data_IF_258534949103
#
_entry.id   IF_258534949103
#
_cell.length_a   1.000
_cell.length_b   1.000
_cell.length_c   1.000
_cell.angle_alpha   90.00
_cell.angle_beta   90.00
_cell.angle_gamma   90.00
#
_symmetry.space_group_name_H-M   'P 1'
#
loop_
_entity.id
_entity.type
_entity.pdbx_description
1 polymer ?
#
# COMPACT_ATOMS: atom_id res chain seq x y z
N UNK A 1 7.53 15.84 -20.82
CA UNK A 1 6.71 15.29 -21.39
C UNK A 1 5.90 14.34 -20.68
N UNK A 2 4.47 13.83 -20.98
CA UNK A 2 3.38 13.34 -19.92
C UNK A 2 3.56 11.62 -20.53
N UNK A 3 4.19 11.16 -19.76
CA UNK A 3 3.94 9.35 -19.75
C UNK A 3 2.81 8.69 -19.48
N UNK A 4 2.36 7.44 -19.76
CA UNK A 4 1.47 7.10 -19.08
C UNK A 4 2.11 5.90 -18.02
N UNK A 5 1.92 5.52 -16.87
CA UNK A 5 2.09 4.13 -16.06
C UNK A 5 1.34 3.24 -15.47
N UNK A 6 1.40 2.58 -15.18
CA UNK A 6 0.46 1.62 -14.56
C UNK A 6 1.52 1.19 -13.41
N UNK A 7 1.03 1.09 -12.05
CA UNK A 7 1.03 0.34 -10.89
C UNK A 7 0.73 -1.05 -10.83
N UNK A 8 1.11 -1.98 -10.54
CA UNK A 8 0.29 -3.33 -10.58
C UNK A 8 1.05 -3.89 -8.76
N UNK A 9 -0.19 -4.22 -7.79
CA UNK A 9 -0.03 -4.68 -6.80
C UNK A 9 -0.49 -6.24 -6.76
N UNK A 10 0.66 -7.24 -5.57
CA UNK A 10 0.49 -8.55 -6.12
C UNK A 10 0.72 -9.43 -4.18
N UNK A 11 1.06 -8.56 -3.64
CA UNK A 11 1.24 -9.17 -1.97
C UNK A 11 1.19 -7.76 -1.36
N UNK A 12 0.42 -8.12 0.11
CA UNK A 12 0.30 -7.10 0.72
C UNK A 12 1.19 -8.14 2.03
N UNK A 13 1.99 -7.57 2.86
CA UNK A 13 1.80 -8.27 4.34
C UNK A 13 1.83 -7.16 5.49
N UNK A 14 0.83 -7.42 6.48
CA UNK A 14 0.03 -6.52 7.61
C UNK A 14 0.35 -7.18 8.42
N UNK A 15 1.11 -5.65 9.57
CA UNK A 15 1.43 -5.77 10.98
C UNK A 15 2.26 -6.65 11.38
N UNK A 16 3.32 -6.42 10.31
CA UNK A 16 4.71 -7.33 10.32
C UNK A 16 5.74 -6.75 11.13
N UNK A 17 5.75 -7.82 12.66
CA UNK A 17 6.81 -7.92 13.80
C UNK A 17 8.00 -7.44 12.74
N UNK A 18 8.82 -8.02 12.40
CA UNK A 18 9.96 -8.37 11.82
C UNK A 18 10.30 -6.62 10.93
N UNK A 19 9.48 -6.11 10.36
CA UNK A 19 8.96 -4.91 10.00
C UNK A 19 8.98 -3.74 11.34
N UNK A 20 9.17 -4.28 12.23
CA UNK A 20 9.13 -3.33 13.88
C UNK A 20 7.84 -2.72 13.99
N UNK A 21 6.46 -3.75 13.49
CA UNK A 21 5.64 -3.04 14.09
C UNK A 21 5.13 -3.55 15.99
N UNK A 22 5.08 -2.72 16.97
CA UNK A 22 5.07 -3.28 18.20
C UNK A 22 3.41 -2.37 18.36
N UNK A 23 2.83 -2.55 19.99
CA UNK A 23 1.95 -1.95 20.70
C UNK A 23 1.23 -0.22 20.20
N UNK A 24 2.22 0.54 19.32
CA UNK A 24 1.82 1.81 19.63
C UNK A 24 1.87 2.03 17.48
N UNK A 25 2.32 0.92 17.13
CA UNK A 25 3.00 1.18 15.41
C UNK A 25 2.51 -0.24 15.15
N UNK A 26 1.93 -0.13 13.58
CA UNK A 26 1.67 -1.15 13.02
C UNK A 26 2.51 -0.58 11.46
N UNK A 27 3.05 -1.94 11.03
CA UNK A 27 4.02 -1.36 9.69
C UNK A 27 3.53 -2.80 8.68
N UNK A 28 3.28 -2.21 7.89
CA UNK A 28 2.82 -3.47 6.81
C UNK A 28 3.67 -3.13 5.43
N UNK A 29 3.41 -3.70 4.28
CA UNK A 29 4.25 -3.86 3.62
C UNK A 29 3.88 -4.23 2.32
N UNK A 30 3.66 -3.52 0.99
CA UNK A 30 2.70 -4.13 -0.11
C UNK A 30 3.78 -3.90 -0.70
N UNK A 31 4.23 -4.83 -2.51
CA UNK A 31 5.08 -5.29 -3.14
C UNK A 31 3.87 -5.06 -4.26
N UNK A 32 4.84 -4.97 -5.82
CA UNK A 32 4.37 -4.26 -6.97
C UNK A 32 5.21 -4.06 -7.98
N UNK A 33 4.70 -4.15 -9.11
CA UNK A 33 5.58 -3.43 -10.36
C UNK A 33 5.14 -2.03 -10.74
N UNK A 34 6.11 -1.72 -11.46
CA UNK A 34 5.74 -0.38 -11.52
C UNK A 34 6.08 0.02 -13.80
N UNK A 35 5.46 -0.03 -14.11
CA UNK A 35 5.28 0.01 -15.49
C UNK A 35 5.30 1.30 -16.32
N UNK A 36 6.25 2.41 -17.00
CA UNK A 36 6.12 3.51 -16.98
C UNK A 36 6.60 3.26 -18.97
N UNK A 37 5.71 3.95 -19.40
CA UNK A 37 5.93 3.87 -21.04
C UNK A 37 6.02 2.38 -21.23
N UNK A 38 7.05 2.31 -21.90
CA UNK A 38 7.44 0.47 -22.12
C UNK A 38 8.50 -0.28 -21.50
N UNK A 39 8.69 0.52 -20.10
CA UNK A 39 9.61 0.32 -19.29
C UNK A 39 8.63 -0.64 -18.15
N UNK A 40 9.16 -1.97 -17.78
CA UNK A 40 8.65 -2.11 -16.88
C UNK A 40 9.49 -2.07 -15.70
N UNK A 41 9.57 -1.97 -13.94
CA UNK A 41 10.43 -1.97 -12.72
C UNK A 41 9.31 -3.12 -12.00
N UNK A 42 10.32 -4.20 -11.98
CA UNK A 42 9.53 -5.25 -11.10
C UNK A 42 9.88 -5.66 -9.90
N UNK A 43 9.39 -6.20 -8.84
CA UNK A 43 9.92 -6.21 -7.63
C UNK A 43 10.45 -5.35 -6.54
N UNK A 44 9.46 -4.17 -7.14
CA UNK A 44 9.01 -3.24 -5.92
C UNK A 44 8.59 -3.26 -4.51
N UNK A 45 8.77 -2.47 -3.31
CA UNK A 45 7.88 -3.22 -2.13
C UNK A 45 8.27 -1.33 -1.77
N UNK A 46 6.87 -1.23 -0.56
CA UNK A 46 7.24 0.06 0.08
C UNK A 46 6.50 -0.36 1.34
N UNK A 47 6.82 0.71 2.47
CA UNK A 47 6.21 0.02 3.80
C UNK A 47 5.40 1.18 3.84
N UNK A 48 4.15 0.53 4.71
CA UNK A 48 2.74 1.24 4.97
C UNK A 48 2.97 1.82 6.51
N UNK A 49 2.65 2.79 7.39
CA UNK A 49 3.17 2.87 8.76
C UNK A 49 1.74 3.54 8.95
N UNK A 50 0.87 2.99 10.29
CA UNK A 50 -0.65 3.06 10.45
C UNK A 50 -0.29 2.69 12.44
N UNK A 51 -0.62 4.31 12.78
CA UNK A 51 -0.88 4.49 14.61
C UNK A 51 -1.49 3.16 15.00
N UNK A 52 -1.21 2.48 16.21
CA UNK A 52 -1.99 1.64 17.00
C UNK A 52 -3.10 1.93 17.62
N UNK A 53 -4.37 1.55 17.25
CA UNK A 53 -5.79 2.20 17.72
C UNK A 53 -6.66 3.49 17.12
N UNK A 54 -5.98 3.46 15.95
CA UNK A 54 -7.03 4.32 15.00
C UNK A 54 -7.70 3.63 14.25
N UNK A 55 -8.86 4.35 14.20
CA UNK A 55 -10.05 4.31 13.13
C UNK A 55 -9.27 3.99 11.88
N UNK A 56 -9.86 2.70 11.19
CA UNK A 56 -9.56 1.73 10.32
C UNK A 56 -9.55 2.83 9.22
N UNK A 57 -10.93 3.22 8.86
CA UNK A 57 -11.72 4.15 7.90
C UNK A 57 -11.35 5.22 7.86
N UNK A 58 -10.84 6.28 8.77
CA UNK A 58 -10.80 7.90 8.42
C UNK A 58 -9.04 8.45 8.71
N UNK A 59 -8.17 7.32 9.26
CA UNK A 59 -7.13 7.74 9.53
C UNK A 59 -5.47 7.47 8.81
N UNK A 60 -4.72 8.78 8.74
CA UNK A 60 -4.01 8.74 7.66
C UNK A 60 -2.52 7.45 7.95
N UNK A 61 -2.83 7.40 6.97
CA UNK A 61 -1.49 6.11 6.56
C UNK A 61 0.00 6.69 6.13
N UNK A 62 0.89 6.63 6.60
CA UNK A 62 1.96 6.74 5.94
C UNK A 62 2.81 6.45 5.08
N UNK A 63 3.10 6.50 3.66
CA UNK A 63 3.43 5.26 2.72
C UNK A 63 4.83 5.98 2.57
N UNK A 64 5.79 4.99 2.55
CA UNK A 64 7.27 4.87 2.03
C UNK A 64 7.47 5.42 0.52
N UNK A 65 8.48 5.52 0.30
CA UNK A 65 9.12 5.53 -1.28
C UNK A 65 9.38 4.13 -1.60
N UNK A 66 8.62 3.71 -2.99
CA UNK A 66 9.20 2.58 -3.49
C UNK A 66 10.99 2.57 -3.41
N UNK A 67 10.32 1.25 -2.52
CA UNK A 67 12.00 0.89 -2.62
C UNK A 67 12.31 -0.03 -3.81
N UNK A 68 14.00 -0.16 -4.20
CA UNK A 68 14.02 -0.40 -6.24
C UNK A 68 13.88 0.65 -6.87
N UNK A 69 13.32 1.95 -6.51
CA UNK A 69 12.87 2.74 -7.42
C UNK A 69 13.10 4.22 -7.16
N UNK A 70 14.17 4.44 -7.92
CA UNK A 70 14.15 6.24 -8.23
C UNK A 70 13.86 7.65 -8.90
N UNK A 71 13.28 6.73 -9.96
CA UNK A 71 12.61 7.54 -11.31
C UNK A 71 11.77 7.81 -11.19
N UNK A 72 11.01 8.71 -12.28
CA UNK A 72 10.14 10.06 -12.26
C UNK A 72 8.89 8.91 -11.75
N UNK A 73 7.81 9.94 -10.90
CA UNK A 73 7.19 9.08 -10.49
C UNK A 73 5.37 10.22 -9.94
N UNK A 74 4.09 10.30 -10.58
CA UNK A 74 3.37 10.93 -9.85
C UNK A 74 2.80 10.40 -8.30
N UNK A 75 3.54 10.62 -7.72
CA UNK A 75 3.89 10.55 -6.00
C UNK A 75 1.79 10.64 -5.60
N UNK A 76 1.37 11.49 -5.65
CA UNK A 76 0.08 11.46 -4.92
C UNK A 76 -0.88 10.33 -6.29
N UNK A 77 -0.42 10.21 -6.90
CA UNK A 77 -1.11 8.88 -7.78
C UNK A 77 -0.92 7.43 -7.11
N UNK A 78 0.08 7.32 -6.68
CA UNK A 78 0.93 6.37 -5.95
C UNK A 78 0.29 6.15 -4.96
N UNK A 79 0.81 7.36 -3.65
CA UNK A 79 -0.36 7.14 -2.73
C UNK A 79 -1.44 7.17 -2.51
N UNK A 80 -2.36 7.57 -3.03
CA UNK A 80 -3.63 6.74 -3.29
C UNK A 80 -3.52 5.45 -4.10
N UNK A 81 -3.20 4.94 -4.89
CA UNK A 81 -3.06 4.02 -5.37
C UNK A 81 -2.57 2.36 -3.99
N UNK A 82 -1.42 3.01 -3.48
CA UNK A 82 -0.98 2.02 -2.26
C UNK A 82 -2.05 2.10 -1.30
N UNK A 83 -2.46 3.49 -0.65
CA UNK A 83 -3.62 3.05 0.51
C UNK A 83 -4.56 2.31 -0.01
N UNK A 84 -5.05 2.57 -0.99
CA UNK A 84 -6.66 1.93 -1.23
C UNK A 84 -6.15 0.35 -1.87
N UNK A 85 -4.86 -0.12 -2.05
CA UNK A 85 -5.01 -1.53 -2.12
C UNK A 85 -4.59 -2.23 -0.59
N UNK A 86 -3.97 -1.43 0.58
CA UNK A 86 -3.62 -1.63 1.21
C UNK A 86 -5.10 -1.77 2.61
N UNK A 87 -5.88 -1.09 2.12
CA UNK A 87 -6.97 -0.69 2.86
C UNK A 87 -8.12 -2.07 2.26
N UNK A 88 -8.05 -2.25 0.94
CA UNK A 88 -8.66 -3.23 0.14
C UNK A 88 -8.49 -5.01 1.12
N UNK A 89 -6.75 -4.92 1.03
CA UNK A 89 -6.35 -6.11 1.89
C UNK A 89 -6.64 -6.36 3.65
N UNK A 90 -6.82 -5.14 3.73
CA UNK A 90 -7.68 -5.13 5.34
C UNK A 90 -8.73 -5.57 5.50
N UNK A 91 -9.64 -4.94 4.77
CA UNK A 91 -10.77 -5.31 4.33
C UNK A 91 -10.94 -6.92 4.83
N UNK A 92 -10.08 -7.62 3.25
CA UNK A 92 -10.32 -9.29 3.21
C UNK A 92 -9.89 -9.82 4.22
N UNK A 93 -8.93 -9.49 5.27
CA UNK A 93 -8.61 -9.80 6.41
C UNK A 93 -9.51 -10.11 7.69
N UNK A 94 -10.31 -8.85 7.34
CA UNK A 94 -11.26 -8.72 8.36
C UNK A 94 -12.59 -10.01 7.99
N UNK A 95 -12.94 -9.93 6.33
CA UNK A 95 -13.86 -10.74 6.15
C UNK A 95 -13.58 -12.16 6.23
N UNK A 96 -11.72 -12.55 5.92
CA UNK A 96 -11.61 -13.97 6.01
C UNK A 96 -11.66 -14.57 7.88
N UNK A 97 -11.47 -13.48 8.67
CA UNK A 97 -11.83 -13.63 10.30
C UNK A 97 -13.39 -13.97 10.58
N UNK A 98 -14.17 -13.70 9.64
CA UNK A 98 -15.49 -13.74 9.82
C UNK A 98 -16.04 -12.24 10.49
N UNK A 99 -15.36 -11.03 10.04
CA UNK A 99 -15.90 -10.12 10.90
C UNK A 99 -16.76 -9.32 9.57
N UNK A 100 -17.98 -8.43 10.11
CA UNK A 100 -19.07 -8.19 9.08
C UNK A 100 -18.42 -6.75 8.53
N UNK A 101 -18.38 -6.17 7.58
CA UNK A 101 -17.99 -4.86 7.46
C UNK A 101 -18.83 -3.60 8.32
N UNK A 102 -18.59 -2.81 8.73
CA UNK A 102 -19.36 -1.44 9.45
C UNK A 102 -19.79 -1.99 10.69
N UNK A 103 -19.97 -3.36 11.19
CA UNK A 103 -20.14 -4.01 12.75
C UNK A 103 -18.92 -3.72 13.35
N UNK A 104 -19.26 -2.48 14.09
CA UNK A 104 -18.56 -2.05 15.48
C UNK A 104 -16.81 -2.27 15.17
N UNK A 105 -16.34 -1.02 15.78
CA UNK A 105 -14.77 -0.63 16.16
C UNK A 105 -14.02 -1.31 16.43
N UNK A 106 -13.84 -3.02 15.72
CA UNK A 106 -12.76 -4.02 16.13
C UNK A 106 -11.54 -3.78 16.01
N UNK A 107 -11.14 -2.76 16.86
CA UNK A 107 -9.78 -2.80 17.25
C UNK A 107 -9.06 -4.43 16.63
N UNK A 108 -9.47 -4.88 16.31
CA UNK A 108 -8.42 -6.83 16.21
C UNK A 108 -7.16 -6.68 15.16
N UNK A 109 -6.06 -6.65 15.43
CA UNK A 109 -4.92 -6.65 15.12
C UNK A 109 -4.29 -8.22 14.47
N UNK A 110 -4.29 -8.24 13.17
CA UNK A 110 -3.96 -9.67 12.75
C UNK A 110 -2.99 -9.57 12.03
N UNK A 111 -1.92 -10.13 13.15
CA UNK A 111 -0.32 -10.31 12.96
C UNK A 111 0.15 -10.81 12.04
N UNK A 112 1.05 -10.43 11.26
CA UNK A 112 1.81 -11.11 9.65
C UNK A 112 0.76 -11.50 8.63
N UNK A 113 -0.14 -11.21 8.93
CA UNK A 113 -1.65 -11.55 7.27
C UNK A 113 -0.94 -10.96 5.99
N UNK A 114 -1.14 -12.45 5.67
CA UNK A 114 -0.54 -12.35 3.78
C UNK A 114 -1.38 -12.44 3.28
N UNK A 115 -1.46 -11.38 2.41
CA UNK A 115 -2.65 -11.37 1.18
C UNK A 115 -2.31 -11.16 -0.25
N UNK A 116 -2.17 -12.39 -1.02
CA UNK A 116 -2.01 -12.48 -2.40
C UNK A 116 -3.23 -12.22 -3.55
N UNK A 117 -3.10 -10.69 -3.68
CA UNK A 117 -4.08 -10.05 -3.82
C UNK A 117 -3.61 -8.62 -5.76
N UNK A 118 -3.97 -9.08 -6.55
CA UNK A 118 -3.88 -8.25 -8.02
C UNK A 118 -4.65 -7.01 -7.57
N UNK A 119 -4.05 -5.84 -7.93
CA UNK A 119 -4.43 -4.73 -7.99
C UNK A 119 -3.79 -3.87 -9.09
N UNK A 120 -4.71 -3.49 -9.92
CA UNK A 120 -3.66 -2.26 -10.54
C UNK A 120 -4.71 -0.58 -10.69
N UNK A 121 -3.62 0.36 -11.21
CA UNK A 121 -3.85 1.40 -11.58
C UNK A 121 -3.22 2.32 -12.39
N UNK A 122 -3.47 2.23 -13.53
CA UNK A 122 -2.94 3.69 -14.13
C UNK A 122 -3.09 5.03 -13.98
N UNK A 123 -1.72 5.65 -14.42
CA UNK A 123 -1.94 6.97 -13.69
C UNK A 123 -0.75 8.02 -14.77
N UNK A 124 -0.62 9.36 -15.10
CA UNK A 124 0.16 10.35 -15.81
C UNK A 124 1.50 10.60 -14.85
N UNK A 125 2.69 9.74 -15.54
CA UNK A 125 3.86 10.86 -14.75
C UNK A 125 4.48 12.30 -16.19
N UNK A 126 4.23 13.31 -15.43
CA UNK A 126 4.93 14.19 -15.78
C UNK A 126 6.49 14.39 -15.08
N UNK A 127 7.52 14.97 -16.69
CA UNK A 127 8.96 14.50 -16.53
C UNK A 127 9.25 15.71 -15.34
N UNK A 128 8.44 17.32 -15.96
CA UNK A 128 8.50 18.71 -15.51
C UNK A 128 8.07 18.62 -14.06
N UNK A 129 6.55 17.71 -13.95
CA UNK A 129 6.80 17.39 -12.08
C UNK A 129 8.47 17.56 -11.31
N UNK A 130 8.16 18.29 -10.16
CA UNK A 130 9.34 17.80 -9.14
C UNK A 130 9.76 16.56 -8.98
N UNK A 131 11.08 16.13 -9.75
CA UNK A 131 11.61 15.03 -8.97
C UNK A 131 11.83 15.10 -7.48
N UNK A 132 11.43 14.15 -6.46
CA UNK A 132 11.66 14.38 -4.99
C UNK A 132 12.79 14.67 -4.39
#
# INVERSE_FOLDING_TARGET
MIQKAIIRFSKCIQDSQELGSNADRMVSRVFFSLQIGSLVHDDLWANIHQAAGDEHENDRVKIDRPDGYQGLMNFEAYYDAAERYYRKCVELGFEMAGFVPGTLGLRVRQYNNTHEQEYQVGFDVDENRRKW
#
